data_IF_498247916766
#
_entry.id   IF_498247916766
#
_cell.length_a   1.000
_cell.length_b   1.000
_cell.length_c   1.000
_cell.angle_alpha   90.00
_cell.angle_beta   90.00
_cell.angle_gamma   90.00
#
_symmetry.space_group_name_H-M   'P 1'
#
loop_
_entity.id
_entity.type
_entity.pdbx_description
1 polymer ?
#
# COMPACT_ATOMS: atom_id res chain seq x y z
N UNK A 1 9.69 6.82 -3.34
CA UNK A 1 9.87 5.80 -2.55
C UNK A 1 9.17 4.34 -3.58
N UNK A 2 7.71 4.22 -3.22
CA UNK A 2 7.26 3.09 -4.18
C UNK A 2 7.42 3.31 -5.57
N UNK A 3 6.86 3.92 -6.13
CA UNK A 3 6.80 3.97 -7.62
C UNK A 3 8.54 4.04 -7.78
N UNK A 4 9.58 4.34 -7.24
CA UNK A 4 11.08 4.18 -7.66
C UNK A 4 11.63 2.89 -7.75
N UNK A 5 10.94 1.80 -6.33
CA UNK A 5 10.84 0.80 -6.20
C UNK A 5 10.16 -0.27 -7.65
N UNK A 6 9.12 0.24 -8.01
CA UNK A 6 8.15 -0.54 -8.68
C UNK A 6 8.76 -0.27 -10.10
N UNK A 7 9.22 0.82 -10.58
CA UNK A 7 10.84 1.36 -11.86
C UNK A 7 11.87 0.41 -11.90
N UNK A 8 12.27 0.15 -10.88
CA UNK A 8 13.41 -0.62 -10.86
C UNK A 8 13.08 -2.35 -10.93
N UNK A 9 12.00 -2.47 -10.66
CA UNK A 9 11.34 -3.84 -10.53
C UNK A 9 11.05 -4.07 -12.26
N UNK A 10 10.93 -2.79 -12.53
CA UNK A 10 10.36 -3.01 -14.35
C UNK A 10 11.39 -3.26 -15.47
N UNK A 11 12.63 -2.26 -14.77
CA UNK A 11 13.51 -2.77 -15.41
C UNK A 11 14.52 -3.77 -15.58
N UNK A 12 14.45 -4.20 -14.35
CA UNK A 12 15.06 -5.68 -14.05
C UNK A 12 14.75 -6.36 -14.85
N UNK A 13 12.96 -6.85 -14.55
CA UNK A 13 12.38 -8.13 -14.58
C UNK A 13 11.58 -8.41 -15.94
N UNK A 14 11.64 -6.83 -16.54
CA UNK A 14 9.84 -6.30 -17.66
C UNK A 14 10.22 -7.11 -18.72
N UNK A 15 11.68 -7.64 -19.40
CA UNK A 15 11.87 -8.38 -20.29
C UNK A 15 11.47 -9.61 -20.38
N UNK A 16 10.93 -10.63 -18.95
CA UNK A 16 10.32 -11.59 -19.08
C UNK A 16 8.88 -11.36 -18.11
N UNK A 17 8.57 -10.61 -17.39
CA UNK A 17 7.46 -10.52 -16.54
C UNK A 17 6.94 -9.67 -17.44
N UNK A 18 5.51 -9.64 -17.50
CA UNK A 18 4.37 -9.58 -18.76
C UNK A 18 3.20 -9.00 -17.98
N UNK A 19 2.92 -9.12 -16.79
CA UNK A 19 1.47 -9.10 -16.08
C UNK A 19 2.21 -8.60 -14.82
N UNK A 20 1.93 -7.44 -14.51
CA UNK A 20 2.01 -6.66 -12.86
C UNK A 20 0.64 -6.04 -11.99
N UNK A 21 1.13 -7.15 -11.05
CA UNK A 21 0.27 -6.28 -9.95
C UNK A 21 0.61 -5.60 -8.64
N UNK A 22 0.13 -4.23 -9.05
CA UNK A 22 1.46 -3.25 -7.77
C UNK A 22 1.10 -3.51 -6.25
N UNK A 23 -0.32 -3.32 -5.84
CA UNK A 23 -0.91 -3.56 -4.14
C UNK A 23 -2.17 -4.88 -4.14
N UNK A 24 -1.75 -5.45 -3.29
CA UNK A 24 -2.60 -6.62 -2.94
C UNK A 24 -3.51 -5.59 -2.35
N UNK A 25 -4.59 -6.33 -2.52
CA UNK A 25 -5.98 -6.00 -1.59
C UNK A 25 -5.90 -4.49 -0.23
N UNK A 26 -5.52 -3.40 -1.15
CA UNK A 26 -5.27 -2.37 0.07
C UNK A 26 -6.34 -1.79 0.90
N UNK A 27 -7.61 -2.39 0.71
CA UNK A 27 -8.54 -2.20 1.91
C UNK A 27 -8.14 -2.82 3.10
N UNK A 28 -8.13 -4.48 2.52
CA UNK A 28 -7.73 -5.39 3.79
C UNK A 28 -6.77 -5.02 4.23
N UNK A 29 -5.28 -4.38 3.86
CA UNK A 29 -4.36 -3.57 4.53
C UNK A 29 -4.36 -2.46 5.31
N UNK A 30 -5.27 -1.49 4.67
CA UNK A 30 -5.82 -0.28 5.40
C UNK A 30 -6.58 -0.86 6.62
N UNK A 31 -7.63 -1.54 6.79
CA UNK A 31 -8.50 -2.26 7.79
C UNK A 31 -7.78 -2.97 8.59
N UNK A 32 -6.80 -3.67 8.24
CA UNK A 32 -6.03 -4.60 9.36
C UNK A 32 -5.37 -4.01 9.75
N UNK A 33 -4.51 -3.54 9.17
CA UNK A 33 -3.43 -2.64 9.49
C UNK A 33 -3.61 -1.41 11.02
N UNK A 34 -4.36 -0.75 10.21
CA UNK A 34 -4.85 0.60 10.86
C UNK A 34 -6.08 0.54 11.51
N UNK A 35 -6.89 -0.20 11.17
CA UNK A 35 -8.41 -0.01 12.26
C UNK A 35 -8.20 -1.38 13.11
N UNK A 36 -8.00 -1.97 13.08
CA UNK A 36 -8.05 -3.34 14.35
C UNK A 36 -6.94 -3.29 14.47
N UNK A 37 -5.65 -3.50 13.71
CA UNK A 37 -4.31 -3.32 14.29
C UNK A 37 -3.92 -5.34 14.37
N UNK A 38 -4.52 -5.72 13.72
CA UNK A 38 -4.69 -7.07 13.74
C UNK A 38 -3.51 -7.25 12.74
N UNK A 39 -2.62 -6.99 11.80
CA UNK A 39 -1.37 -7.11 10.88
C UNK A 39 -0.63 -5.47 10.67
N UNK A 40 0.57 -5.73 10.74
CA UNK A 40 1.72 -5.02 10.60
C UNK A 40 1.17 -3.40 9.96
N UNK A 41 1.20 -2.26 10.49
CA UNK A 41 2.03 -1.99 11.62
C UNK A 41 0.67 -2.02 12.94
N UNK A 42 -0.21 -2.42 13.39
CA UNK A 42 -0.51 -3.23 14.31
C UNK A 42 -1.36 -1.64 15.09
N UNK A 43 -1.72 -0.86 14.21
CA UNK A 43 -2.14 0.19 14.74
C UNK A 43 -3.56 0.66 14.96
N UNK A 44 -4.37 0.99 16.03
CA UNK A 44 -5.82 1.35 16.29
C UNK A 44 -6.09 2.28 17.25
N UNK A 45 -6.93 2.51 17.61
CA UNK A 45 -7.52 3.48 18.69
C UNK A 45 -7.53 2.49 19.88
N UNK A 46 -7.11 3.05 20.89
CA UNK A 46 -8.21 2.51 22.19
C UNK A 46 -9.20 2.92 22.36
N UNK A 47 -10.30 2.03 23.42
CA UNK A 47 -9.93 0.90 23.99
C UNK A 47 -9.98 -0.42 22.84
N UNK A 48 -10.33 0.07 21.98
CA UNK A 48 -11.47 -1.07 20.80
C UNK A 48 -9.86 -2.44 20.15
N UNK A 49 -9.07 -1.53 20.45
CA UNK A 49 -7.48 -2.28 20.37
C UNK A 49 -6.49 -2.17 21.01
N UNK A 50 -5.30 -3.25 21.28
CA UNK A 50 -4.63 -3.12 22.17
C UNK A 50 -3.13 -3.18 21.10
N UNK A 51 -3.24 -1.59 20.88
CA UNK A 51 -2.01 -1.42 19.76
C UNK A 51 -1.32 -0.06 20.58
N UNK A 52 -0.07 -0.11 19.85
CA UNK A 52 0.71 1.25 21.43
C UNK A 52 0.52 2.47 20.86
N UNK A 53 -0.01 2.89 19.19
CA UNK A 53 -0.33 4.06 18.67
C UNK A 53 -1.58 3.77 17.76
N UNK A 54 -2.44 4.46 17.20
CA UNK A 54 -3.30 5.27 16.28
C UNK A 54 -4.26 5.59 16.16
N UNK A 55 -5.20 5.55 15.27
CA UNK A 55 -6.51 6.20 15.22
C UNK A 55 -7.38 5.60 13.43
N UNK A 56 -8.12 4.48 14.43
CA UNK A 56 -9.01 3.64 13.29
C UNK A 56 -10.16 4.82 12.92
N UNK A 57 -10.09 5.95 13.29
CA UNK A 57 -11.42 6.79 12.88
C UNK A 57 -10.43 7.46 11.27
N UNK A 58 -9.57 7.67 11.13
CA UNK A 58 -8.48 8.65 10.37
C UNK A 58 -7.48 7.27 9.28
N UNK A 59 -6.41 7.01 10.32
CA UNK A 59 -5.75 6.68 9.12
C UNK A 59 -6.05 5.57 8.26
N UNK A 60 -7.11 4.62 8.43
CA UNK A 60 -6.96 3.68 7.19
C UNK A 60 -7.51 4.43 6.13
N UNK A 61 -8.30 5.82 6.07
CA UNK A 61 -8.76 6.49 4.81
C UNK A 61 -7.42 7.24 4.46
N UNK A 62 -6.71 7.36 5.28
CA UNK A 62 -5.24 8.19 5.17
C UNK A 62 -4.25 7.44 4.28
N UNK A 63 -4.55 6.14 4.72
CA UNK A 63 -3.62 5.14 4.11
C UNK A 63 -4.42 4.78 2.59
N UNK A 64 -5.67 4.09 2.15
CA UNK A 64 -5.89 4.11 1.52
C UNK A 64 -5.65 4.97 0.22
N UNK A 65 -5.70 6.17 0.57
CA UNK A 65 -5.31 7.51 0.03
C UNK A 65 -3.71 7.38 -0.80
N UNK A 66 -3.25 6.66 -0.05
CA UNK A 66 -1.85 6.91 -0.37
C UNK A 66 -1.25 5.60 -1.12
N UNK A 67 -2.14 4.42 -0.61
CA UNK A 67 -2.01 3.62 -1.65
C UNK A 67 -2.17 3.39 -3.04
N UNK A 68 -3.70 4.30 -3.26
CA UNK A 68 -4.18 4.69 -4.28
C UNK A 68 -2.85 5.49 -4.95
N UNK A 69 -2.44 6.46 -4.56
CA UNK A 69 -1.64 7.43 -5.32
C UNK A 69 -0.36 6.87 -5.73
N UNK A 70 0.11 6.10 -4.75
CA UNK A 70 1.73 5.38 -5.09
C UNK A 70 1.10 4.10 -6.11
N UNK A 71 -0.15 3.61 -6.48
CA UNK A 71 -0.64 2.79 -7.30
C UNK A 71 -0.82 3.58 -8.41
N UNK A 72 -1.43 4.65 -9.10
CA UNK A 72 -1.42 5.24 -9.62
C UNK A 72 0.04 6.00 -10.47
N UNK A 73 1.00 6.47 -9.56
CA UNK A 73 2.67 6.69 -10.17
C UNK A 73 2.84 5.75 -10.60
N UNK A 74 3.17 4.49 -9.71
CA UNK A 74 3.95 2.90 -10.70
C UNK A 74 3.44 2.77 -11.56
N UNK A 75 2.15 2.83 -11.60
CA UNK A 75 1.26 2.60 -13.23
C UNK A 75 1.86 3.68 -14.52
N UNK A 76 1.48 4.63 -13.86
CA UNK A 76 1.90 5.78 -14.75
C UNK A 76 3.29 5.42 -15.49
N UNK A 77 4.62 5.28 -14.59
CA UNK A 77 5.77 4.73 -14.74
C UNK A 77 6.12 3.29 -15.83
N UNK A 78 5.23 2.42 -15.54
CA UNK A 78 5.05 1.14 -16.32
C UNK A 78 4.62 1.70 -17.93
N UNK A 79 3.66 2.49 -17.69
CA UNK A 79 2.93 2.95 -18.56
C UNK A 79 3.79 4.01 -19.66
N UNK A 80 5.07 4.53 -19.46
CA UNK A 80 6.18 5.57 -20.11
C UNK A 80 7.73 4.46 -20.19
N UNK A 81 7.28 2.86 -19.33
CA UNK A 81 8.59 2.46 -19.62
C UNK A 81 8.38 1.44 -20.65
N UNK A 82 6.82 0.59 -21.34
CA UNK A 82 6.85 0.39 -22.24
C UNK A 82 6.82 1.02 -23.89
#
# INVERSE_FOLDING_TARGET
DFADYAETCFELFGDRVKYWLTVNEPNVQALTGYDLGLHAPGRCSAPFGNCRAGNSSTEPYIVVHHKILSHAEAVQRFRKFK
#
